data_IF_933729432594
#
_entry.id   IF_933729432594
#
_cell.length_a   1.000
_cell.length_b   1.000
_cell.length_c   1.000
_cell.angle_alpha   90.00
_cell.angle_beta   90.00
_cell.angle_gamma   90.00
#
_symmetry.space_group_name_H-M   'P 1'
#
loop_
_entity.id
_entity.type
_entity.pdbx_description
1 polymer ?
#
# COMPACT_ATOMS: atom_id res chain seq x y z
N UNK A 1 15.46 5.24 -6.20
CA UNK A 1 14.23 5.92 -6.32
C UNK A 1 14.25 6.86 -6.07
N UNK A 2 13.58 7.65 -7.48
CA UNK A 2 13.60 9.06 -8.25
C UNK A 2 13.10 9.57 -6.96
N UNK A 3 13.03 11.17 -7.05
CA UNK A 3 12.05 12.04 -6.55
C UNK A 3 10.99 12.61 -7.02
N UNK A 4 10.58 12.05 -8.28
CA UNK A 4 9.58 11.94 -8.97
C UNK A 4 8.71 10.67 -8.77
N UNK A 5 9.31 9.24 -8.49
CA UNK A 5 8.61 8.51 -7.93
C UNK A 5 8.22 8.47 -6.26
N UNK A 6 8.65 9.32 -5.82
CA UNK A 6 8.01 9.70 -4.38
C UNK A 6 6.97 10.32 -4.26
N UNK A 7 7.68 12.13 -5.17
CA UNK A 7 6.08 12.96 -5.48
C UNK A 7 4.91 11.84 -5.80
N UNK A 8 5.13 11.09 -6.99
CA UNK A 8 4.31 10.40 -7.38
C UNK A 8 3.55 9.30 -6.20
N UNK A 9 3.75 8.87 -6.01
CA UNK A 9 3.52 7.93 -4.53
C UNK A 9 2.58 8.76 -4.07
N UNK A 10 3.65 10.26 -3.29
CA UNK A 10 2.70 10.97 -2.65
C UNK A 10 1.35 11.78 -2.72
N UNK A 11 1.17 11.99 -3.99
CA UNK A 11 -0.29 12.28 -4.38
C UNK A 11 -1.21 11.39 -4.42
N UNK A 12 -0.88 9.90 -3.84
CA UNK A 12 -2.25 9.64 -3.45
C UNK A 12 -2.89 9.67 -2.18
N UNK A 13 -1.98 10.43 -1.21
CA UNK A 13 -2.50 11.10 0.04
C UNK A 13 -3.86 11.92 -0.17
N UNK A 14 -4.15 12.71 -0.92
CA UNK A 14 -5.37 13.35 -0.81
C UNK A 14 -6.29 12.55 -0.70
N UNK A 15 -6.68 11.61 -1.77
CA UNK A 15 -7.49 10.43 -2.24
C UNK A 15 -7.43 9.65 -1.04
N UNK A 16 -6.66 9.45 -0.57
CA UNK A 16 -6.98 8.05 0.81
C UNK A 16 -7.29 8.82 2.18
N UNK A 17 -6.88 10.12 2.19
CA UNK A 17 -7.38 10.89 3.37
C UNK A 17 -8.60 11.71 3.54
N UNK A 18 -9.67 11.39 2.35
CA UNK A 18 -10.72 11.51 2.28
C UNK A 18 -11.63 11.08 3.03
N UNK A 19 -12.49 11.52 4.16
CA UNK A 19 -13.65 11.34 4.90
C UNK A 19 -14.33 10.14 4.31
N UNK A 20 -14.74 9.98 2.54
CA UNK A 20 -15.69 9.28 2.00
C UNK A 20 -14.51 8.19 1.36
N UNK A 21 -13.47 7.97 1.31
CA UNK A 21 -12.21 6.84 0.88
C UNK A 21 -13.02 5.68 1.61
N UNK A 22 -12.62 4.54 0.83
CA UNK A 22 -13.51 3.29 1.29
C UNK A 22 -12.36 2.71 0.38
N UNK A 23 -11.75 1.32 1.17
CA UNK A 23 -10.68 0.21 0.90
C UNK A 23 -11.68 -0.74 0.27
N UNK A 24 -12.77 -0.33 -0.11
CA UNK A 24 -13.53 -1.70 -0.77
C UNK A 24 -15.22 -2.08 -0.27
N UNK A 25 -15.67 -2.89 -0.70
CA UNK A 25 -17.00 -3.41 -0.27
C UNK A 25 -17.04 -4.51 -0.36
N UNK A 26 -17.16 -5.59 0.91
CA UNK A 26 -17.39 -6.84 0.65
C UNK A 26 -18.88 -6.96 0.08
N UNK A 27 -18.99 -7.97 -1.43
CA UNK A 27 -20.83 -8.09 -2.47
C UNK A 27 -20.68 -9.85 -2.14
N UNK A 28 -21.49 -10.10 -2.62
CA UNK A 28 -21.76 -11.49 -2.60
C UNK A 28 -22.50 -12.18 -1.10
N UNK A 29 -22.83 -13.75 -1.40
CA UNK A 29 -23.92 -13.84 0.37
C UNK A 29 -24.85 -13.95 -0.01
N UNK A 30 -25.19 -13.19 -0.86
CA UNK A 30 -27.08 -13.21 -1.04
C UNK A 30 -27.11 -14.20 -1.81
N UNK A 31 -28.69 -14.44 -1.53
CA UNK A 31 -29.40 -15.88 -2.64
C UNK A 31 -30.09 -15.09 -3.85
N UNK A 32 -29.35 -15.63 -4.97
CA UNK A 32 -29.98 -15.16 -5.99
C UNK A 32 -31.62 -15.56 -6.63
N UNK A 33 -32.07 -15.02 -7.37
CA UNK A 33 -33.44 -15.32 -7.98
C UNK A 33 -33.50 -16.90 -8.48
N UNK A 34 -31.81 -17.44 -8.87
CA UNK A 34 -32.19 -19.07 -9.13
C UNK A 34 -32.19 -19.75 -7.87
N UNK A 35 -32.21 -19.64 -6.74
CA UNK A 35 -31.78 -20.43 -5.72
C UNK A 35 -30.11 -20.19 -5.65
N UNK A 36 -29.49 -20.26 -6.20
CA UNK A 36 -27.83 -20.50 -5.87
C UNK A 36 -26.98 -18.79 -4.80
N UNK A 37 -26.18 -19.42 -4.46
CA UNK A 37 -25.62 -17.67 -3.41
C UNK A 37 -23.99 -17.85 -4.24
N UNK A 38 -23.71 -16.59 -4.42
CA UNK A 38 -22.61 -16.39 -4.95
C UNK A 38 -21.86 -16.36 -3.28
N UNK A 39 -20.56 -17.00 -3.52
CA UNK A 39 -19.50 -17.09 -2.59
C UNK A 39 -19.21 -15.34 -2.48
N UNK A 40 -19.02 -14.81 -1.18
CA UNK A 40 -18.40 -13.51 -0.74
C UNK A 40 -16.76 -13.34 -1.25
N UNK A 41 -16.92 -12.28 -1.69
CA UNK A 41 -15.59 -11.40 -2.36
C UNK A 41 -15.48 -10.27 -1.93
N UNK A 42 -14.11 -9.64 -1.72
CA UNK A 42 -13.95 -8.07 -1.88
C UNK A 42 -13.67 -7.59 -2.79
N UNK A 43 -14.96 -6.89 -2.90
CA UNK A 43 -14.90 -5.58 -4.20
C UNK A 43 -14.16 -4.44 -3.78
N UNK A 44 -13.23 -4.36 -4.06
CA UNK A 44 -11.60 -3.65 -4.26
C UNK A 44 -11.89 -2.15 -4.57
N UNK A 45 -12.13 -0.66 -4.16
CA UNK A 45 -12.40 0.25 -4.89
C UNK A 45 -11.49 0.42 -6.16
N UNK A 46 -11.44 1.70 -6.72
CA UNK A 46 -10.68 1.83 -8.01
C UNK A 46 -9.67 2.71 -7.38
N UNK A 47 -9.30 3.48 -6.50
CA UNK A 47 -8.89 4.36 -5.99
C UNK A 47 -7.69 3.14 -5.07
N UNK A 48 -7.89 1.90 -4.95
CA UNK A 48 -6.61 1.05 -4.40
C UNK A 48 -6.06 0.15 -5.94
N UNK A 49 -7.03 0.09 -6.80
CA UNK A 49 -6.56 -0.21 -8.29
C UNK A 49 -5.85 0.64 -8.68
N UNK A 50 -5.78 1.47 -8.71
CA UNK A 50 -4.75 2.61 -9.37
C UNK A 50 -3.71 2.81 -8.48
N UNK A 51 -3.94 2.85 -7.43
CA UNK A 51 -2.52 3.07 -6.24
C UNK A 51 -1.90 1.75 -6.53
N UNK A 52 -2.39 0.48 -6.53
CA UNK A 52 -1.47 -0.61 -7.02
C UNK A 52 -1.00 -0.64 -8.26
N UNK A 53 -1.51 -0.15 -9.37
CA UNK A 53 -1.08 0.25 -10.88
C UNK A 53 0.28 0.72 -11.12
N UNK A 54 -0.19 2.33 -10.60
CA UNK A 54 0.91 3.42 -9.90
C UNK A 54 2.11 2.54 -9.04
N UNK A 55 1.81 1.73 -8.14
CA UNK A 55 3.49 0.96 -7.28
C UNK A 55 3.53 0.11 -8.57
N UNK A 56 3.47 -0.70 -9.35
CA UNK A 56 4.01 -1.52 -10.33
C UNK A 56 4.94 -0.39 -11.63
N UNK A 57 3.96 0.96 -12.33
CA UNK A 57 4.18 1.61 -12.96
C UNK A 57 5.64 2.15 -13.05
N UNK A 58 5.70 2.68 -11.40
CA UNK A 58 6.64 3.31 -11.05
C UNK A 58 7.67 2.92 -10.07
N UNK A 59 8.13 1.78 -10.60
CA UNK A 59 8.91 0.14 -10.01
C UNK A 59 9.24 0.52 -8.16
N UNK A 60 8.06 0.86 -7.64
CA UNK A 60 7.78 0.29 -6.38
C UNK A 60 7.78 -0.71 -5.56
N UNK A 61 7.14 -1.50 -6.86
CA UNK A 61 7.07 -3.22 -6.43
C UNK A 61 8.29 -3.68 -7.27
N UNK A 62 9.25 -4.54 -6.47
CA UNK A 62 10.17 -4.66 -6.43
C UNK A 62 10.82 -6.36 -6.49
N UNK A 63 11.74 -6.59 -7.33
CA UNK A 63 11.80 -8.11 -7.60
C UNK A 63 12.92 -8.51 -6.19
N UNK A 64 12.90 -9.34 -5.25
CA UNK A 64 13.77 -9.76 -4.00
C UNK A 64 12.99 -10.47 -3.23
N UNK A 65 13.87 -11.53 -2.66
CA UNK A 65 13.28 -12.80 -1.73
C UNK A 65 12.57 -12.28 -0.48
N UNK A 66 10.95 -11.50 -0.95
CA UNK A 66 10.29 -10.56 -0.13
C UNK A 66 9.96 -11.91 1.15
N UNK A 67 10.12 -13.04 0.59
CA UNK A 67 9.16 -14.18 1.89
C UNK A 67 10.06 -14.02 2.90
N UNK A 68 11.24 -14.27 3.01
CA UNK A 68 13.06 -14.59 3.26
C UNK A 68 12.82 -12.82 4.33
N UNK A 69 12.69 -11.92 3.68
CA UNK A 69 13.04 -10.78 4.25
C UNK A 69 11.86 -10.03 5.47
N UNK A 70 10.66 -11.11 5.05
CA UNK A 70 9.64 -10.29 6.14
C UNK A 70 9.43 -11.17 6.89
N UNK A 71 10.91 -12.26 7.50
CA UNK A 71 11.15 -12.83 8.79
C UNK A 71 12.35 -12.00 9.68
N UNK A 72 12.55 -11.05 9.15
CA UNK A 72 13.35 -9.82 9.34
C UNK A 72 13.31 -8.96 10.43
N UNK A 73 13.96 -8.93 11.20
CA UNK A 73 13.24 -7.65 12.27
C UNK A 73 13.17 -6.72 11.91
N UNK A 74 14.15 -5.91 10.48
CA UNK A 74 13.59 -4.79 10.17
C UNK A 74 12.16 -4.63 9.77
N UNK A 75 11.89 -5.57 8.99
CA UNK A 75 10.48 -6.09 8.25
C UNK A 75 9.26 -6.13 8.87
N UNK A 76 9.88 -6.86 10.38
CA UNK A 76 9.11 -6.67 11.62
C UNK A 76 8.70 -5.25 12.29
N UNK A 77 9.78 -4.14 12.39
CA UNK A 77 9.79 -2.94 13.45
C UNK A 77 9.01 -1.83 11.69
N UNK A 78 9.76 -1.86 10.31
CA UNK A 78 8.99 -1.25 9.39
C UNK A 78 7.83 -1.56 9.63
N UNK A 79 7.07 -2.48 9.85
CA UNK A 79 5.75 -2.86 9.47
C UNK A 79 4.68 -2.17 10.46
N UNK A 80 5.42 -2.64 11.93
CA UNK A 80 4.70 -2.56 13.57
C UNK A 80 5.23 -1.26 14.31
N UNK A 81 6.12 -0.77 13.90
CA UNK A 81 7.05 0.61 15.01
C UNK A 81 6.29 1.57 14.08
N UNK A 82 5.47 2.19 14.44
CA UNK A 82 5.30 3.80 13.57
C UNK A 82 6.93 4.66 13.49
N UNK A 83 7.82 4.81 14.84
CA UNK A 83 8.51 5.38 14.54
C UNK A 83 10.04 5.28 13.77
N UNK A 84 10.02 3.48 13.49
CA UNK A 84 10.59 2.94 12.29
C UNK A 84 10.38 3.32 11.14
N UNK A 85 8.74 2.96 10.41
CA UNK A 85 8.54 3.54 9.35
C UNK A 85 8.87 4.97 9.20
N UNK A 86 8.57 5.88 9.97
CA UNK A 86 8.67 7.16 9.82
C UNK A 86 10.10 7.99 9.53
N UNK A 87 11.44 6.54 9.89
CA UNK A 87 12.78 6.64 9.84
C UNK A 87 13.26 6.55 8.19
N UNK A 88 12.21 5.45 8.14
CA UNK A 88 12.40 4.67 6.89
C UNK A 88 13.21 4.98 5.63
N UNK A 89 13.49 4.52 4.66
CA UNK A 89 14.80 4.88 3.08
C UNK A 89 13.05 4.87 2.37
N UNK A 90 13.46 5.05 0.98
CA UNK A 90 12.98 5.20 0.17
C UNK A 90 13.21 3.59 -0.42
N UNK A 91 14.50 2.56 0.13
CA UNK A 91 14.72 1.40 -0.06
C UNK A 91 13.37 0.45 0.77
N UNK A 92 13.55 0.86 1.96
CA UNK A 92 12.58 0.22 2.63
C UNK A 92 11.20 0.32 2.60
N UNK A 93 10.69 1.44 2.11
CA UNK A 93 9.19 1.54 1.75
C UNK A 93 9.09 0.61 0.34
N UNK A 94 10.02 0.63 -0.39
CA UNK A 94 9.97 0.21 -1.30
C UNK A 94 9.57 -1.74 -1.64
N UNK A 95 10.70 -1.86 -0.35
CA UNK A 95 10.32 -3.32 0.52
C UNK A 95 9.05 -3.49 0.85
N UNK A 96 8.53 -2.93 1.38
CA UNK A 96 7.48 -3.07 2.57
C UNK A 96 6.33 -2.81 1.65
N UNK A 97 6.24 -1.78 0.56
CA UNK A 97 5.43 -1.66 -0.70
C UNK A 97 5.24 -3.27 -1.46
N UNK A 98 6.39 -3.66 -1.70
CA UNK A 98 6.26 -5.05 -2.34
C UNK A 98 5.75 -5.99 -1.26
N UNK A 99 6.01 -6.18 -0.32
CA UNK A 99 5.29 -7.34 0.88
C UNK A 99 3.65 -7.40 0.25
N UNK A 100 3.28 -6.09 1.32
CA UNK A 100 1.64 -5.77 1.08
C UNK A 100 1.24 -5.55 -0.06
N UNK A 101 1.44 -5.36 -1.07
CA UNK A 101 0.96 -5.71 -2.62
C UNK A 101 0.37 -6.75 -2.96
N UNK A 102 1.84 -7.87 -2.74
CA UNK A 102 2.28 -9.27 -3.26
C UNK A 102 1.74 -10.22 -2.39
N UNK A 103 1.50 -9.74 -1.01
CA UNK A 103 0.78 -10.50 -0.54
C UNK A 103 -0.73 -10.70 -0.84
N UNK A 104 -1.27 -9.66 -0.65
CA UNK A 104 -2.53 -9.85 -1.41
C UNK A 104 -3.03 -10.87 -2.20
N UNK A 105 -2.34 -11.25 -3.14
CA UNK A 105 -1.96 -12.35 -3.98
C UNK A 105 -2.48 -13.93 -3.28
N UNK A 106 -2.27 -13.94 -2.12
CA UNK A 106 -2.32 -15.66 -1.31
C UNK A 106 -3.25 -15.09 -0.04
N UNK A 107 -3.35 -14.02 0.68
CA UNK A 107 -4.32 -13.72 1.64
C UNK A 107 -5.39 -12.23 1.05
N UNK A 108 -6.56 -12.65 0.58
CA UNK A 108 -7.55 -11.68 0.02
C UNK A 108 -7.80 -11.41 1.33
N UNK A 109 -7.63 -9.67 0.84
CA UNK A 109 -8.22 -8.36 1.55
C UNK A 109 -7.10 -7.83 2.50
N UNK A 110 -6.00 -8.52 2.39
CA UNK A 110 -4.77 -8.49 2.93
C UNK A 110 -3.98 -6.90 2.65
N UNK A 111 -4.60 -6.76 1.50
CA UNK A 111 -4.12 -5.17 0.81
C UNK A 111 -5.11 -4.13 1.83
N UNK A 112 -6.21 -4.48 1.33
CA UNK A 112 -7.33 -3.29 2.42
C UNK A 112 -7.04 -3.34 3.43
N UNK A 113 -7.16 -4.13 4.40
CA UNK A 113 -6.73 -4.25 5.92
C UNK A 113 -5.43 -2.77 5.71
N UNK A 114 -4.45 -3.23 5.46
CA UNK A 114 -3.40 -2.47 5.14
C UNK A 114 -3.54 -0.59 5.22
N UNK A 115 -4.66 -0.66 4.21
CA UNK A 115 -5.16 0.68 4.02
C UNK A 115 -5.96 1.12 5.55
N UNK A 116 -6.65 -0.08 5.60
CA UNK A 116 -7.90 0.46 6.91
C UNK A 116 -7.33 0.39 8.18
N UNK A 117 -5.89 -0.16 8.64
CA UNK A 117 -4.98 0.01 9.92
C UNK A 117 -3.93 0.91 9.53
N UNK A 118 -3.94 1.90 8.64
CA UNK A 118 -3.08 2.86 8.46
C UNK A 118 -1.47 2.91 8.14
N UNK A 119 -1.32 1.66 7.67
CA UNK A 119 -0.03 1.37 6.93
C UNK A 119 0.65 2.00 5.67
N UNK A 120 -0.21 1.82 4.55
CA UNK A 120 -0.42 2.55 3.42
C UNK A 120 -0.27 4.25 3.61
N UNK A 121 -0.81 4.64 4.47
CA UNK A 121 -1.31 6.12 5.00
C UNK A 121 0.14 6.24 5.27
N UNK A 122 0.61 5.68 6.30
CA UNK A 122 1.64 5.98 6.83
C UNK A 122 3.48 6.10 5.53
N UNK A 123 3.34 4.98 4.59
CA UNK A 123 4.13 4.63 3.60
C UNK A 123 4.17 6.30 3.18
N UNK A 124 2.61 6.53 2.57
CA UNK A 124 2.50 7.64 1.99
C UNK A 124 3.34 8.88 2.01
N UNK A 125 2.90 9.01 3.62
CA UNK A 125 3.28 10.18 4.60
C UNK A 125 5.04 10.41 4.45
N UNK A 126 5.36 8.96 4.75
CA UNK A 126 6.93 8.57 4.57
C UNK A 126 7.73 9.36 3.13
N UNK A 127 6.84 8.79 2.15
CA UNK A 127 7.31 9.47 1.11
C UNK A 127 7.43 10.82 0.86
N UNK A 128 6.25 11.45 0.94
CA UNK A 128 5.52 12.58 1.54
C UNK A 128 7.42 13.36 1.58
N UNK A 129 7.49 13.12 3.03
CA UNK A 129 9.10 13.95 3.81
C UNK A 129 10.29 13.48 3.20
N UNK A 130 10.32 12.07 2.26
CA UNK A 130 11.56 11.80 1.52
C UNK A 130 11.62 12.92 0.43
N UNK A 131 10.20 13.31 -0.47
CA UNK A 131 10.02 14.04 -1.81
C UNK A 131 10.55 15.53 -1.63
N UNK A 132 10.06 15.97 0.20
CA UNK A 132 9.83 17.61 0.25
C UNK A 132 11.60 17.75 0.74
N UNK A 133 12.11 17.05 1.38
CA UNK A 133 13.30 17.18 1.80
C UNK A 133 14.21 16.74 0.66
N UNK A 134 14.26 16.08 -0.90
CA UNK A 134 14.94 16.14 -2.05
C UNK A 134 14.60 17.49 -2.84
N UNK A 135 13.95 18.33 -2.40
CA UNK A 135 13.42 19.79 -3.10
C UNK A 135 14.29 20.92 -2.20
N UNK A 136 14.83 20.62 -1.06
CA UNK A 136 15.20 21.63 -0.42
C UNK A 136 16.99 22.12 -0.49
N UNK A 137 16.91 20.65 -1.07
CA UNK A 137 18.65 20.18 -1.36
C UNK A 137 18.68 20.73 -2.95
N UNK A 138 18.14 21.59 -3.67
CA UNK A 138 18.69 22.01 -4.87
C UNK A 138 18.67 23.43 -4.54
N UNK A 139 19.77 23.81 -4.89
CA UNK A 139 20.26 25.52 -4.84
C UNK A 139 19.78 26.31 -6.26
#
# INVERSE_FOLDING_TARGET
MTREGLSALAAFLPSIRAPDFSSGTWKGGEQQADGSIQMPWFAQSDAISDFVKAAYDLDWVRSFDWPEWTQTEEAFRLRNDPEALAGATADQLAKLLTVVIRQDRFAEGSLAEAFDNGLILSILERAKVLSDAANERRP
#
